data_IF_585118311301
#
_entry.id   IF_585118311301
#
_cell.length_a   1.000
_cell.length_b   1.000
_cell.length_c   1.000
_cell.angle_alpha   90.00
_cell.angle_beta   90.00
_cell.angle_gamma   90.00
#
_symmetry.space_group_name_H-M   'P 1'
#
loop_
_entity.id
_entity.type
_entity.pdbx_description
1 polymer ?
#
# COMPACT_ATOMS: atom_id res chain seq x y z
N UNK A 1 4.58 -10.67 -15.98
CA UNK A 1 3.55 -10.80 -15.14
C UNK A 1 2.93 -9.67 -14.33
N UNK A 2 3.76 -8.99 -13.30
CA UNK A 2 3.87 -7.93 -12.64
C UNK A 2 3.59 -6.55 -12.90
N UNK A 3 3.20 -5.63 -12.29
CA UNK A 3 3.21 -4.11 -12.61
C UNK A 3 4.43 -3.29 -12.49
N UNK A 4 3.96 -1.92 -12.45
CA UNK A 4 5.40 -1.30 -12.47
C UNK A 4 6.24 -0.90 -11.34
N UNK A 5 5.76 -0.77 -10.33
CA UNK A 5 5.99 -1.01 -9.27
C UNK A 5 5.99 -2.11 -8.23
N UNK A 6 4.69 -2.86 -8.26
CA UNK A 6 4.33 -4.18 -7.34
C UNK A 6 4.90 -5.54 -8.60
N UNK A 7 5.06 -6.41 -8.06
CA UNK A 7 4.94 -7.50 -8.54
C UNK A 7 4.08 -8.78 -8.51
N UNK A 8 3.65 -9.66 -8.90
CA UNK A 8 2.62 -10.46 -9.01
C UNK A 8 2.69 -11.04 -7.47
N UNK A 9 1.91 -10.99 -6.91
CA UNK A 9 1.36 -12.16 -5.67
C UNK A 9 1.10 -13.34 -6.11
N UNK A 10 1.80 -14.43 -5.35
CA UNK A 10 1.53 -16.01 -5.74
C UNK A 10 0.15 -16.36 -5.71
N UNK A 11 -0.95 -15.81 -4.71
CA UNK A 11 -2.32 -15.96 -4.46
C UNK A 11 -2.73 -15.48 -6.02
N UNK A 12 -2.57 -14.35 -6.29
CA UNK A 12 -3.67 -13.62 -7.77
C UNK A 12 -2.85 -14.49 -9.54
N UNK A 13 -1.43 -14.96 -8.72
CA UNK A 13 -0.64 -15.65 -10.06
C UNK A 13 -1.46 -17.07 -10.32
N UNK A 14 -2.02 -17.77 -9.10
CA UNK A 14 -2.78 -19.21 -8.96
C UNK A 14 -3.48 -18.93 -9.69
N UNK A 15 -4.68 -17.99 -9.11
CA UNK A 15 -6.04 -17.87 -9.35
C UNK A 15 -5.99 -17.45 -11.36
N UNK A 16 -4.98 -16.60 -11.75
CA UNK A 16 -5.08 -16.75 -13.27
C UNK A 16 -4.67 -17.65 -13.59
N UNK A 17 -3.52 -18.50 -13.82
CA UNK A 17 -3.39 -19.89 -13.76
C UNK A 17 -4.20 -21.11 -13.93
N UNK A 18 -4.95 -20.36 -12.77
CA UNK A 18 -6.31 -21.39 -12.99
C UNK A 18 -7.51 -21.21 -14.36
N UNK A 19 -7.43 -20.07 -14.33
CA UNK A 19 -8.69 -19.44 -15.36
C UNK A 19 -7.53 -18.79 -16.81
N UNK A 20 -7.66 -19.45 -17.32
CA UNK A 20 -6.61 -19.04 -19.42
C UNK A 20 -7.61 -17.95 -19.28
N UNK A 21 -8.96 -17.68 -19.51
CA UNK A 21 -9.31 -16.68 -20.00
C UNK A 21 -8.98 -15.04 -18.96
N UNK A 22 -8.85 -15.54 -17.98
CA UNK A 22 -8.80 -14.01 -17.46
C UNK A 22 -7.05 -14.49 -17.68
N UNK A 23 -6.07 -14.72 -17.38
CA UNK A 23 -4.64 -14.70 -17.82
C UNK A 23 -4.96 -14.05 -19.16
N UNK A 24 -5.36 -14.45 -20.49
CA UNK A 24 -4.84 -14.33 -21.52
C UNK A 24 -5.45 -12.13 -21.24
N UNK A 25 -6.14 -12.55 -20.68
CA UNK A 25 -6.76 -10.80 -20.68
C UNK A 25 -5.91 -9.79 -19.74
N UNK A 26 -5.30 -10.46 -18.52
CA UNK A 26 -4.55 -10.06 -17.27
C UNK A 26 -3.24 -9.67 -18.61
N UNK A 27 -2.67 -10.55 -19.68
CA UNK A 27 -1.03 -10.21 -20.35
C UNK A 27 -1.87 -9.02 -21.10
N UNK A 28 -3.22 -8.94 -21.62
CA UNK A 28 -3.67 -7.65 -23.12
C UNK A 28 -3.60 -6.49 -22.58
N UNK A 29 -3.62 -6.43 -20.61
CA UNK A 29 -3.89 -5.30 -20.61
C UNK A 29 -2.65 -4.32 -20.20
N UNK A 30 -2.47 -2.84 -20.00
CA UNK A 30 -0.87 -2.44 -19.97
C UNK A 30 -0.75 -2.54 -18.62
N UNK A 31 0.95 -2.93 -18.25
CA UNK A 31 1.56 -2.70 -17.01
C UNK A 31 1.27 -1.69 -16.19
N UNK A 32 0.63 -1.12 -16.28
CA UNK A 32 -0.18 0.24 -15.21
C UNK A 32 -1.16 -0.50 -14.79
N UNK A 33 -2.49 -0.99 -15.61
CA UNK A 33 -3.48 -1.80 -15.18
C UNK A 33 -2.73 -2.59 -14.06
N UNK A 34 -2.62 -3.41 -14.64
CA UNK A 34 -1.52 -4.27 -13.80
C UNK A 34 -0.86 -4.08 -12.17
N UNK A 35 -0.59 -3.32 -12.41
CA UNK A 35 -0.30 -2.72 -11.06
C UNK A 35 -0.74 -2.08 -10.59
N UNK A 36 -2.22 -1.31 -10.86
CA UNK A 36 -3.29 -1.31 -10.11
C UNK A 36 -3.92 -2.04 -9.58
N UNK A 37 -4.61 -3.18 -10.44
CA UNK A 37 -4.56 -3.97 -9.57
C UNK A 37 -4.40 -5.19 -8.49
N UNK A 38 -2.89 -5.16 -8.77
CA UNK A 38 -1.87 -6.05 -7.86
C UNK A 38 -2.28 -4.91 -6.75
N UNK A 39 -1.74 -3.35 -6.25
CA UNK A 39 -2.00 -3.05 -5.35
C UNK A 39 -3.43 -2.74 -4.28
N UNK A 40 -4.00 -2.69 -5.56
CA UNK A 40 -5.82 -3.00 -4.82
C UNK A 40 -6.05 -3.89 -4.28
N UNK A 41 -5.30 -5.20 -4.65
CA UNK A 41 -5.11 -6.44 -4.28
C UNK A 41 -4.49 -6.23 -2.96
N UNK A 42 -3.20 -6.39 -2.69
CA UNK A 42 -2.69 -6.28 -1.44
C UNK A 42 -2.63 -5.27 -0.58
N UNK A 43 -3.31 -4.24 -0.73
CA UNK A 43 -3.26 -2.67 0.23
C UNK A 43 -4.41 -3.11 1.30
N UNK A 44 -5.32 -4.04 1.26
CA UNK A 44 -6.31 -5.14 2.02
C UNK A 44 -5.43 -6.04 3.25
N UNK A 45 -5.08 -5.67 4.58
CA UNK A 45 -4.92 -6.29 5.47
C UNK A 45 -5.74 -7.04 6.13
N UNK A 46 -6.90 -7.19 5.95
CA UNK A 46 -7.28 -8.95 6.05
C UNK A 46 -7.18 -9.82 5.10
N UNK A 47 -6.80 -11.41 5.89
CA UNK A 47 -6.70 -12.49 4.20
C UNK A 47 -7.83 -12.65 4.06
N UNK A 48 -9.22 -12.71 4.34
CA UNK A 48 -10.11 -13.12 4.17
C UNK A 48 -10.75 -12.03 2.60
N UNK A 49 -10.30 -10.64 2.75
CA UNK A 49 -10.59 -9.42 1.80
C UNK A 49 -9.67 -10.21 0.61
N UNK A 50 -8.73 -10.51 0.89
CA UNK A 50 -7.48 -10.47 -0.11
C UNK A 50 -8.16 -11.73 -1.16
N UNK A 51 -8.71 -12.49 -0.27
CA UNK A 51 -9.16 -13.76 -1.34
C UNK A 51 -10.22 -13.59 -1.87
N UNK A 52 -11.05 -12.68 -1.25
CA UNK A 52 -12.67 -12.31 -1.96
C UNK A 52 -11.54 -11.21 -3.05
N UNK A 53 -10.90 -9.81 -3.07
CA UNK A 53 -10.48 -9.46 -4.52
C UNK A 53 -9.92 -10.03 -5.15
N UNK A 54 -8.60 -11.50 -5.18
CA UNK A 54 -8.34 -12.22 -5.67
C UNK A 54 -9.83 -12.84 -6.74
N UNK A 55 -10.72 -12.75 -6.10
CA UNK A 55 -11.74 -13.82 -6.77
C UNK A 55 -12.34 -12.74 -7.72
N UNK A 56 -12.45 -11.34 -7.27
CA UNK A 56 -13.07 -10.23 -7.75
C UNK A 56 -12.33 -9.82 -8.77
N UNK A 57 -11.17 -10.20 -9.03
CA UNK A 57 -10.40 -9.39 -10.35
C UNK A 57 -10.52 -10.61 -11.17
N UNK A 58 -10.44 -12.07 -11.19
CA UNK A 58 -11.11 -13.01 -12.14
C UNK A 58 -12.30 -12.73 -12.67
N UNK A 59 -13.29 -12.72 -11.22
CA UNK A 59 -14.68 -12.12 -12.37
C UNK A 59 -14.90 -10.95 -12.96
N UNK A 60 -14.04 -9.58 -12.83
CA UNK A 60 -13.53 -8.72 -13.49
C UNK A 60 -13.13 -8.52 -14.88
N UNK A 61 -12.23 -9.45 -14.88
CA UNK A 61 -11.32 -9.25 -15.94
C UNK A 61 -11.91 -9.81 -16.89
N UNK A 62 -12.78 -10.95 -16.42
CA UNK A 62 -14.12 -11.77 -17.65
C UNK A 62 -14.75 -11.15 -17.75
N UNK A 63 -15.63 -10.08 -16.91
CA UNK A 63 -16.26 -8.97 -17.49
C UNK A 63 -16.23 -7.82 -18.35
N UNK A 64 -14.62 -7.75 -18.52
CA UNK A 64 -13.90 -7.06 -19.43
C UNK A 64 -13.46 -5.70 -18.80
N UNK A 65 -13.32 -5.83 -17.49
CA UNK A 65 -13.17 -4.22 -16.59
C UNK A 65 -11.34 -4.58 -16.69
N UNK A 66 -11.12 -3.51 -17.78
CA UNK A 66 -9.19 -3.30 -17.58
C UNK A 66 -8.80 -2.82 -16.37
N UNK A 67 -9.47 -2.16 -15.59
CA UNK A 67 -9.11 -1.79 -14.00
C UNK A 67 -9.96 -1.61 -12.74
N UNK A 68 -9.46 -1.68 -11.52
CA UNK A 68 -10.44 -1.91 -10.87
C UNK A 68 -11.07 -0.48 -10.17
N UNK A 69 -12.36 -0.82 -10.17
CA UNK A 69 -13.79 -0.17 -9.79
C UNK A 69 -13.74 0.73 -9.34
N UNK A 70 -13.31 2.06 -8.40
CA UNK A 70 -13.40 2.83 -7.08
C UNK A 70 -11.78 3.08 -6.67
N UNK A 71 -10.99 2.54 -7.53
CA UNK A 71 -9.57 2.79 -7.05
C UNK A 71 -9.08 4.08 -7.74
N UNK A 72 -8.44 5.34 -7.09
CA UNK A 72 -7.80 6.04 -7.28
C UNK A 72 -6.63 5.79 -8.27
N UNK A 73 -6.18 4.81 -8.27
CA UNK A 73 -4.65 4.24 -8.56
C UNK A 73 -3.58 4.08 -7.65
N UNK A 74 -2.37 3.72 -7.92
CA UNK A 74 -1.63 3.06 -6.89
C UNK A 74 -1.09 4.29 -6.36
N UNK A 75 -0.79 4.38 -5.30
CA UNK A 75 -0.66 5.57 -4.29
C UNK A 75 1.20 5.22 -4.53
N UNK A 76 1.93 4.04 -4.61
CA UNK A 76 3.18 4.16 -4.73
C UNK A 76 4.23 4.31 -5.84
N UNK A 77 3.01 4.75 -7.30
CA UNK A 77 3.71 5.21 -8.44
C UNK A 77 4.53 6.51 -8.10
N UNK A 78 6.14 6.70 -9.01
CA UNK A 78 6.79 7.91 -8.72
C UNK A 78 6.79 8.55 -10.02
N UNK A 79 6.14 8.38 -10.66
CA UNK A 79 5.86 8.83 -12.41
C UNK A 79 4.92 10.31 -12.18
N UNK A 80 4.18 10.41 -11.10
CA UNK A 80 3.31 11.62 -11.20
C UNK A 80 4.52 12.12 -9.98
N UNK A 81 4.44 13.46 -10.23
CA UNK A 81 5.00 14.43 -9.18
C UNK A 81 4.08 14.82 -7.70
N UNK A 82 4.18 14.99 -7.14
CA UNK A 82 3.33 15.44 -6.07
C UNK A 82 2.57 16.78 -6.48
N UNK A 83 1.60 17.42 -6.33
CA UNK A 83 0.97 18.86 -6.81
C UNK A 83 1.53 19.34 -5.34
N UNK A 84 1.49 21.17 -5.89
CA UNK A 84 2.26 21.55 -5.15
C UNK A 84 1.33 22.16 -4.21
N UNK A 85 -0.14 21.83 -3.89
CA UNK A 85 -1.18 21.87 -2.70
C UNK A 85 -1.14 21.04 -1.68
N UNK A 86 -0.51 19.43 -2.41
CA UNK A 86 -0.52 18.78 -1.56
C UNK A 86 0.82 18.68 -0.93
N UNK A 87 1.91 18.80 -1.87
CA UNK A 87 3.06 19.49 -1.16
C UNK A 87 2.96 20.45 -0.14
N UNK A 88 2.33 21.38 -0.44
CA UNK A 88 1.92 22.24 0.86
C UNK A 88 2.09 22.35 2.38
N UNK A 89 0.88 21.31 2.11
CA UNK A 89 0.07 20.41 3.24
C UNK A 89 1.11 18.94 4.22
N UNK A 90 1.73 18.36 3.00
CA UNK A 90 2.66 17.86 3.53
C UNK A 90 3.81 18.71 4.46
N UNK A 91 4.53 19.55 3.90
CA UNK A 91 5.83 20.48 4.79
C UNK A 91 5.02 21.19 6.04
N UNK A 92 3.58 21.71 6.15
CA UNK A 92 3.19 22.14 7.14
C UNK A 92 2.77 21.23 8.34
N UNK A 93 2.33 19.81 7.84
CA UNK A 93 2.67 18.43 8.85
C UNK A 93 3.78 18.10 9.23
N UNK A 94 4.97 18.36 8.77
CA UNK A 94 6.08 17.83 9.32
C UNK A 94 6.76 18.83 10.26
N UNK A 95 6.39 20.31 9.99
CA UNK A 95 7.07 21.07 11.01
C UNK A 95 5.71 20.96 11.82
N UNK A 96 4.52 21.14 12.15
CA UNK A 96 3.70 20.68 13.28
C UNK A 96 4.56 20.13 14.24
N UNK A 97 4.57 18.76 13.98
CA UNK A 97 4.89 17.23 14.60
C UNK A 97 6.28 17.78 15.10
N UNK A 98 7.51 18.21 14.26
CA UNK A 98 8.63 18.70 14.77
C UNK A 98 8.42 19.72 15.68
N UNK A 99 7.59 20.48 16.13
CA UNK A 99 7.63 21.55 17.11
C UNK A 99 7.07 21.22 18.55
N UNK A 100 6.27 20.04 18.64
CA UNK A 100 5.91 19.25 19.94
C UNK A 100 7.20 19.26 21.26
N UNK A 101 6.85 19.75 22.26
CA UNK A 101 7.88 20.07 23.24
C UNK A 101 8.60 18.83 23.48
N UNK A 102 9.63 18.73 23.59
CA UNK A 102 10.48 17.29 23.91
C UNK A 102 10.14 17.01 25.64
N UNK A 103 10.17 16.23 25.97
CA UNK A 103 9.59 15.94 27.20
C UNK A 103 10.56 16.45 27.92
N UNK A 104 10.51 17.03 29.46
CA UNK A 104 11.60 17.30 30.25
C UNK A 104 12.20 16.09 30.89
N UNK A 105 13.63 16.19 30.41
CA UNK A 105 14.79 14.91 31.06
C UNK A 105 14.44 15.01 32.50
N UNK A 106 14.53 13.76 33.02
CA UNK A 106 14.23 13.65 34.14
C UNK A 106 15.41 13.81 34.85
N UNK A 107 16.10 14.58 35.32
CA UNK A 107 17.60 14.96 36.34
C UNK A 107 17.21 14.40 37.50
N UNK A 108 18.12 13.47 37.78
CA UNK A 108 18.77 12.93 39.28
C UNK A 108 17.37 13.28 40.46
N UNK A 109 16.58 11.75 41.07
CA UNK A 109 16.37 11.54 42.32
C UNK A 109 17.37 10.55 42.62
N UNK A 110 18.81 10.82 43.26
CA UNK A 110 20.03 9.85 44.33
C UNK A 110 20.15 10.25 45.27
N UNK A 111 18.95 10.75 46.37
CA UNK A 111 20.02 11.29 47.45
C UNK A 111 19.64 9.79 48.64
N UNK A 112 21.03 9.03 48.82
CA UNK A 112 21.43 8.99 50.21
C UNK A 112 20.46 7.84 50.89
N UNK A 113 20.93 6.28 50.41
CA UNK A 113 21.28 5.50 51.50
C UNK A 113 22.62 5.61 52.10
N UNK A 114 22.72 5.38 53.19
CA UNK A 114 23.99 5.37 53.76
C UNK A 114 24.17 3.91 54.21
N UNK A 115 25.50 3.19 53.99
CA UNK A 115 25.48 2.13 54.35
C UNK A 115 27.09 2.17 55.30
N UNK A 116 26.25 2.03 56.94
CA UNK A 116 27.16 1.93 57.87
C UNK A 116 26.97 0.52 58.36
N UNK A 117 28.35 -0.39 58.07
CA UNK A 117 29.18 -1.36 58.91
C UNK A 117 28.17 -3.01 59.25
#
# INVERSE_FOLDING_TARGET
MGGLVHELPTDLKEALYLDEKALSLWRQITPLARNEWICWTITVKQQKTRDEHVTRVISQLKGGKRRPCCWLGCIHRTDKPISPSVQSIIEKRTKKNNTAPTPPSISEAGAGLSFER
#
